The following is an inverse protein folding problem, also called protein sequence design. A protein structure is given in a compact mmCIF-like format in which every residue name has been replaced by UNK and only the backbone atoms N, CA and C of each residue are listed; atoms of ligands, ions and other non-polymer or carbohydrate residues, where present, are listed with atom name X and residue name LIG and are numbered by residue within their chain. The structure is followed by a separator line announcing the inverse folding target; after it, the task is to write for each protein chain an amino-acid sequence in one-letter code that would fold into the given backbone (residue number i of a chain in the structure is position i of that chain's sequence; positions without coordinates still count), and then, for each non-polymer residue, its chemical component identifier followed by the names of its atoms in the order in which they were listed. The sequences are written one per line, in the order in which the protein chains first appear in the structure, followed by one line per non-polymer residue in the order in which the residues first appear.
data_IF_049165848346
#
_entry.id   IF_049165848346
#
_cell.length_a   1.000
_cell.length_b   1.000
_cell.length_c   1.000
_cell.angle_alpha   90.00
_cell.angle_beta   90.00
_cell.angle_gamma   90.00
#
_symmetry.space_group_name_H-M   'P 1'
#
loop_
_entity.id
_entity.type
_entity.pdbx_description
1 polymer ?
#
# COMPACT_ATOMS: atom_id res chain seq x y z
N UNK A 1 -37.80 -15.16 -30.24
CA UNK A 1 -36.86 -15.38 -28.92
C UNK A 1 -35.76 -15.61 -29.61
N UNK A 2 -34.66 -14.85 -30.02
CA UNK A 2 -33.40 -15.46 -30.69
C UNK A 2 -32.43 -14.90 -29.38
N UNK A 3 -31.64 -16.05 -28.96
CA UNK A 3 -30.93 -16.34 -28.13
C UNK A 3 -29.55 -16.20 -28.81
N UNK A 4 -29.20 -14.87 -28.50
CA UNK A 4 -27.25 -14.67 -28.70
C UNK A 4 -26.77 -15.42 -27.81
N UNK A 5 -26.51 -16.52 -28.28
CA UNK A 5 -24.74 -17.38 -27.45
C UNK A 5 -24.19 -16.61 -28.16
N UNK A 6 -23.45 -15.94 -27.06
CA UNK A 6 -21.84 -15.25 -27.78
C UNK A 6 -20.94 -16.32 -27.04
N UNK A 7 -20.66 -17.37 -28.39
CA UNK A 7 -19.41 -18.15 -28.58
C UNK A 7 -18.42 -17.29 -28.87
N UNK A 8 -17.15 -16.67 -27.76
CA UNK A 8 -16.08 -16.82 -28.11
C UNK A 8 -15.06 -17.59 -27.43
N UNK A 9 -14.54 -18.17 -27.83
CA UNK A 9 -13.17 -19.39 -27.40
C UNK A 9 -11.72 -18.67 -26.93
N UNK A 10 -11.31 -18.81 -26.31
CA UNK A 10 -10.12 -18.37 -25.83
C UNK A 10 -8.99 -17.13 -26.56
N UNK A 11 -9.02 -15.85 -25.88
CA UNK A 11 -7.49 -15.44 -26.29
C UNK A 11 -6.97 -15.15 -25.11
N UNK A 12 -5.63 -15.76 -24.40
CA UNK A 12 -5.50 -15.22 -23.40
C UNK A 12 -4.28 -14.08 -23.50
N UNK A 13 -4.88 -13.34 -24.18
CA UNK A 13 -4.20 -11.89 -25.05
C UNK A 13 -4.25 -10.73 -24.12
N UNK A 14 -3.23 -10.20 -24.30
CA UNK A 14 -2.41 -9.23 -23.71
C UNK A 14 -3.29 -7.62 -24.23
N UNK A 15 -2.93 -6.62 -23.37
CA UNK A 15 -3.81 -5.43 -23.60
C UNK A 15 -2.91 -4.43 -23.85
N UNK A 16 -3.28 -3.65 -25.02
CA UNK A 16 -2.31 -2.50 -25.90
C UNK A 16 -2.89 -1.37 -24.27
N UNK A 17 -1.65 -0.72 -23.87
CA UNK A 17 -1.85 0.43 -22.65
C UNK A 17 -0.96 1.45 -23.22
N UNK A 18 -1.39 2.63 -22.70
CA UNK A 18 -0.98 3.90 -22.96
C UNK A 18 -0.10 4.45 -21.35
N UNK A 19 0.83 3.96 -20.74
CA UNK A 19 1.33 4.37 -19.44
C UNK A 19 1.95 6.15 -19.45
N UNK A 20 1.62 6.78 -20.62
CA UNK A 20 2.05 8.16 -20.59
C UNK A 20 1.64 9.37 -19.27
N UNK A 21 0.13 8.59 -19.11
CA UNK A 21 -0.85 9.11 -18.25
C UNK A 21 -1.00 8.81 -17.20
N UNK A 22 -1.46 9.31 -16.35
CA UNK A 22 -1.64 9.28 -14.89
C UNK A 22 -0.37 9.23 -13.77
N UNK A 23 -0.85 8.56 -12.85
CA UNK A 23 0.46 9.02 -11.80
C UNK A 23 1.17 7.49 -12.00
N UNK A 24 2.76 7.23 -11.53
CA UNK A 24 2.94 6.38 -11.46
C UNK A 24 3.43 6.05 -9.75
N UNK A 25 2.47 5.08 -9.28
CA UNK A 25 2.89 5.15 -7.76
C UNK A 25 4.03 3.48 -7.73
N UNK A 26 5.00 3.76 -6.72
CA UNK A 26 6.53 2.93 -6.70
C UNK A 26 5.88 1.86 -5.48
N UNK A 27 4.78 1.75 -4.43
CA UNK A 27 4.53 1.47 -3.05
C UNK A 27 4.82 -0.13 -3.57
N UNK A 28 4.07 -1.01 -4.07
CA UNK A 28 4.37 -2.33 -4.31
C UNK A 28 5.93 -2.89 -4.62
N UNK A 29 6.47 -1.72 -5.45
CA UNK A 29 7.67 -1.80 -6.04
C UNK A 29 8.53 -2.07 -4.42
N UNK A 30 8.67 -0.56 -4.18
CA UNK A 30 9.16 -0.69 -2.59
C UNK A 30 9.41 -2.40 -1.77
N UNK A 31 8.14 -2.38 -1.52
CA UNK A 31 7.81 -3.68 -0.91
C UNK A 31 8.51 -5.06 -1.71
N UNK A 32 7.87 -4.96 -3.37
CA UNK A 32 9.06 -6.12 -3.72
C UNK A 32 10.45 -5.97 -3.47
N UNK A 33 10.76 -5.10 -3.60
CA UNK A 33 12.66 -4.84 -3.59
C UNK A 33 12.70 -5.23 -2.32
N UNK A 34 12.36 -4.73 -1.05
CA UNK A 34 12.63 -4.88 0.10
C UNK A 34 12.23 -6.65 0.67
N UNK A 35 11.71 -7.08 0.20
CA UNK A 35 11.16 -8.57 0.66
C UNK A 35 11.92 -9.34 0.17
N UNK A 36 12.83 -10.54 0.71
CA UNK A 36 13.63 -11.60 0.40
C UNK A 36 12.75 -12.88 0.06
N UNK A 37 12.75 -14.13 -0.33
CA UNK A 37 12.18 -14.86 -0.92
C UNK A 37 11.08 -15.32 0.03
N UNK A 38 11.37 -15.73 1.28
CA UNK A 38 11.36 -16.47 2.17
C UNK A 38 9.75 -15.46 3.05
N UNK A 39 9.92 -14.23 2.45
CA UNK A 39 8.76 -13.34 3.00
C UNK A 39 7.60 -12.95 1.56
N UNK A 40 8.14 -13.74 0.52
CA UNK A 40 7.61 -13.55 -0.87
C UNK A 40 6.36 -14.84 -0.78
N UNK A 41 4.96 -14.64 -1.04
CA UNK A 41 4.13 -15.90 -0.96
C UNK A 41 3.29 -15.99 -2.25
N UNK A 42 2.87 -17.48 -2.55
CA UNK A 42 2.30 -17.37 -4.03
C UNK A 42 1.10 -17.45 -4.65
N UNK A 43 0.14 -17.44 -2.92
CA UNK A 43 -1.29 -17.83 -3.11
C UNK A 43 -1.60 -17.12 -1.49
N UNK A 44 -3.24 -16.60 -1.47
CA UNK A 44 -3.30 -16.14 -0.22
C UNK A 44 -3.57 -17.48 1.02
N UNK A 45 -3.81 -18.32 0.03
CA UNK A 45 -4.15 -19.61 1.18
C UNK A 45 -2.43 -19.63 1.89
N UNK A 46 -1.54 -19.91 1.47
CA UNK A 46 -0.02 -20.24 1.83
C UNK A 46 0.28 -19.03 3.18
N UNK A 47 -0.35 -17.29 2.21
CA UNK A 47 0.63 -16.57 3.12
C UNK A 47 -0.60 -16.43 4.27
N UNK A 48 -1.95 -16.68 4.35
CA UNK A 48 -2.66 -17.05 5.40
C UNK A 48 -2.26 -17.89 6.09
N UNK A 49 -1.76 -19.03 6.28
CA UNK A 49 -2.05 -20.32 6.82
C UNK A 49 -0.10 -20.12 7.82
N UNK A 50 0.10 -19.15 6.90
CA UNK A 50 1.72 -18.59 8.12
C UNK A 50 1.08 -18.10 8.77
N UNK A 51 0.90 -16.71 8.37
CA UNK A 51 0.42 -15.82 9.29
C UNK A 51 -0.64 -15.97 10.45
N UNK A 52 -1.14 -17.04 9.84
CA UNK A 52 -2.02 -17.56 11.07
C UNK A 52 -1.50 -18.52 12.11
N UNK A 53 -0.74 -19.23 11.76
CA UNK A 53 0.08 -20.58 12.00
C UNK A 53 1.03 -19.61 13.41
N UNK A 54 1.67 -18.36 12.99
CA UNK A 54 2.24 -17.62 13.71
C UNK A 54 1.71 -16.40 14.43
N UNK A 55 0.09 -16.67 14.61
CA UNK A 55 -0.80 -15.80 15.51
C UNK A 55 -0.74 -17.23 16.99
N UNK A 56 -1.00 -18.12 16.06
CA UNK A 56 -1.70 -19.37 17.15
C UNK A 56 -0.55 -19.62 18.18
N UNK A 57 0.57 -19.38 17.58
CA UNK A 57 2.08 -19.45 18.50
C UNK A 57 2.59 -18.43 19.24
N UNK A 58 1.77 -17.31 19.13
CA UNK A 58 2.41 -15.93 19.54
C UNK A 58 1.73 -16.12 21.62
N UNK A 59 2.03 -15.07 22.10
CA UNK A 59 1.57 -14.78 23.45
C UNK A 59 1.78 -13.33 23.60
N UNK A 60 0.72 -12.89 23.67
CA UNK A 60 0.23 -11.42 24.31
C UNK A 60 -0.21 -11.42 25.75
N UNK A 61 0.92 -10.25 26.56
CA UNK A 61 0.19 -10.39 27.77
C UNK A 61 0.35 -8.87 27.77
N UNK A 62 -0.85 -8.22 29.00
CA UNK A 62 -0.34 -6.77 29.70
C UNK A 62 0.22 -7.24 31.04
N UNK A 63 1.05 -6.25 31.24
CA UNK A 63 1.92 -6.74 32.46
C UNK A 63 2.32 -5.30 33.13
N UNK A 64 2.98 -5.04 34.51
CA UNK A 64 3.22 -3.70 34.33
C UNK A 64 4.62 -3.77 33.88
N UNK A 65 4.87 -2.17 33.34
CA UNK A 65 6.41 -2.33 33.39
C UNK A 65 7.53 -2.04 34.10
N UNK A 66 7.03 -1.83 35.87
CA UNK A 66 7.77 -2.20 36.55
C UNK A 66 8.53 -3.46 36.85
N UNK A 67 7.71 -4.33 36.70
CA UNK A 67 7.49 -6.04 37.10
C UNK A 67 8.55 -6.30 35.78
N UNK A 68 8.85 -5.89 34.57
CA UNK A 68 9.49 -6.40 33.72
C UNK A 68 11.30 -5.87 34.07
N UNK A 69 11.85 -7.00 34.64
CA UNK A 69 13.48 -7.07 34.67
C UNK A 69 13.85 -7.70 33.38
N UNK A 70 15.20 -6.76 33.52
CA UNK A 70 16.54 -6.60 32.16
C UNK A 70 17.52 -7.08 32.83
N UNK A 71 17.73 -8.33 32.34
CA UNK A 71 19.14 -9.32 32.71
C UNK A 71 19.82 -9.03 31.46
N UNK A 72 21.29 -8.94 31.88
CA UNK A 72 22.21 -9.01 31.18
C UNK A 72 23.58 -9.64 32.25
N UNK A 73 24.56 -9.69 31.37
CA UNK A 73 25.72 -10.51 32.06
C UNK A 73 27.02 -10.07 32.19
N UNK A 74 27.47 -10.00 32.89
CA UNK A 74 29.11 -8.79 32.69
C UNK A 74 30.02 -9.50 31.44
N UNK A 75 29.89 -11.28 31.87
CA UNK A 75 30.43 -11.89 30.99
C UNK A 75 30.37 -12.24 29.42
N UNK A 76 29.40 -11.60 28.93
CA UNK A 76 28.70 -11.64 27.63
C UNK A 76 28.36 -10.43 27.47
N UNK A 77 28.84 -9.29 26.60
CA UNK A 77 28.54 -7.75 26.31
C UNK A 77 27.64 -7.55 25.01
N UNK A 78 27.30 -8.59 24.68
CA UNK A 78 26.21 -8.27 23.69
C UNK A 78 24.62 -9.62 23.80
N UNK A 79 24.64 -10.08 24.81
CA UNK A 79 23.39 -10.92 25.41
C UNK A 79 22.11 -10.32 26.45
N UNK A 80 21.28 -9.36 26.07
CA UNK A 80 20.20 -8.65 27.08
C UNK A 80 19.05 -9.49 26.97
N UNK A 81 18.82 -10.25 28.35
CA UNK A 81 17.24 -10.66 28.38
C UNK A 81 16.49 -10.38 28.86
N UNK A 82 14.99 -10.76 28.97
CA UNK A 82 14.15 -9.88 29.76
C UNK A 82 13.37 -11.09 30.43
N UNK A 83 12.80 -10.50 31.92
CA UNK A 83 12.44 -11.50 32.60
C UNK A 83 10.82 -10.73 32.96
N UNK A 84 9.83 -11.66 31.86
CA UNK A 84 8.67 -10.76 31.80
C UNK A 84 7.40 -11.48 33.16
N UNK A 85 6.91 -11.10 33.90
CA UNK A 85 5.95 -11.90 34.66
C UNK A 85 4.93 -12.95 33.83
N UNK A 86 4.90 -14.25 34.79
CA UNK A 86 4.42 -15.04 34.03
C UNK A 86 5.12 -15.93 32.94
N UNK A 87 6.26 -15.46 32.35
CA UNK A 87 7.03 -16.60 31.92
C UNK A 87 8.08 -16.90 32.38
N UNK A 88 8.26 -18.44 32.13
CA UNK A 88 9.14 -18.89 32.65
C UNK A 88 10.56 -18.64 32.41
N UNK A 89 10.54 -18.44 31.21
CA UNK A 89 12.04 -18.44 30.29
C UNK A 89 12.76 -16.89 30.40
N UNK A 90 13.51 -16.91 30.13
CA UNK A 90 14.02 -15.64 29.57
C UNK A 90 14.00 -14.80 28.40
N UNK A 91 13.69 -13.84 28.06
CA UNK A 91 13.08 -13.68 26.71
C UNK A 91 14.22 -12.61 25.99
N UNK A 92 14.74 -12.85 25.16
CA UNK A 92 15.52 -12.03 24.38
C UNK A 92 14.55 -10.80 23.07
N UNK A 93 14.97 -9.91 23.19
CA UNK A 93 14.05 -8.69 22.48
C UNK A 93 14.54 -8.77 20.96
N UNK A 94 13.88 -9.04 20.34
CA UNK A 94 14.33 -8.49 18.97
C UNK A 94 15.10 -7.06 18.91
N UNK A 95 15.45 -6.53 17.69
CA UNK A 95 16.00 -5.66 17.14
C UNK A 95 14.78 -4.40 17.21
N UNK A 96 13.91 -4.81 16.46
CA UNK A 96 12.14 -3.85 16.55
C UNK A 96 12.01 -3.75 18.03
N UNK A 97 11.66 -4.37 18.96
CA UNK A 97 11.01 -4.70 20.23
C UNK A 97 12.15 -3.92 20.88
N UNK A 98 13.30 -3.99 20.67
CA UNK A 98 14.60 -3.95 21.58
C UNK A 98 13.99 -1.86 21.61
N UNK A 99 14.01 -1.50 20.44
CA UNK A 99 13.63 -0.07 19.95
C UNK A 99 12.41 0.51 20.21
N UNK A 100 10.89 -0.32 20.43
CA UNK A 100 10.55 -0.21 21.18
C UNK A 100 9.92 -0.03 22.57
N UNK A 101 11.00 -0.72 23.23
CA UNK A 101 11.71 -0.65 24.98
C UNK A 101 11.76 0.58 24.99
N UNK A 102 13.47 1.09 24.76
CA UNK A 102 13.98 2.11 24.29
C UNK A 102 12.62 3.33 24.53
N UNK A 103 12.06 3.64 23.13
CA UNK A 103 11.03 4.23 23.13
C UNK A 103 9.86 4.78 23.96
N UNK A 104 9.75 3.39 24.73
CA UNK A 104 8.99 3.29 26.26
C UNK A 104 9.14 3.98 27.30
N UNK A 105 10.54 4.13 27.09
CA UNK A 105 11.27 4.56 28.52
C UNK A 105 11.78 5.74 28.12
N UNK A 106 11.58 6.95 27.03
CA UNK A 106 12.47 7.69 26.50
C UNK A 106 13.79 7.30 26.09
N UNK A 107 14.12 6.37 26.08
CA UNK A 107 15.69 6.20 25.67
C UNK A 107 16.31 6.52 24.30
N UNK A 108 17.51 7.34 24.03
CA UNK A 108 17.15 7.07 22.24
C UNK A 108 18.17 5.76 22.00
N UNK A 109 17.09 4.65 21.35
CA UNK A 109 17.61 3.64 20.69
C UNK A 109 18.67 3.22 20.18
N UNK A 110 18.97 4.53 19.18
CA UNK A 110 20.47 4.28 18.42
C UNK A 110 21.92 4.67 19.93
N UNK A 111 21.43 4.80 20.82
CA UNK A 111 22.78 5.04 21.78
C UNK A 111 22.62 4.05 22.52
N UNK A 112 21.56 3.27 22.47
CA UNK A 112 21.54 2.48 23.67
C UNK A 112 22.34 1.34 23.33
N UNK A 113 21.94 1.03 21.99
CA UNK A 113 22.69 -0.18 20.55
C UNK A 113 23.85 -0.30 20.77
N UNK A 114 24.58 0.69 20.87
CA UNK A 114 26.01 1.08 21.49
C UNK A 114 26.79 0.52 22.82
N UNK A 115 25.77 0.67 23.62
CA UNK A 115 26.46 0.33 24.69
C UNK A 115 26.48 -1.20 25.11
N UNK A 116 27.82 -1.67 25.50
CA UNK A 116 27.32 -3.62 25.75
C UNK A 116 26.18 -3.28 26.89
N UNK A 117 25.71 -4.64 27.17
CA UNK A 117 24.43 -5.10 27.28
C UNK A 117 24.18 -5.19 28.53
N UNK A 118 25.32 -5.17 29.66
CA UNK A 118 25.49 -4.57 31.39
C UNK A 118 24.73 -2.98 30.83
N UNK A 119 25.13 -2.39 30.55
CA UNK A 119 25.13 -1.01 30.28
C UNK A 119 23.62 -0.44 29.97
N UNK A 120 23.19 -1.13 28.66
CA UNK A 120 21.85 -0.78 28.01
C UNK A 120 21.09 -1.84 29.03
N UNK A 121 20.93 -2.47 29.73
CA UNK A 121 20.06 -3.03 30.66
C UNK A 121 20.07 -2.29 32.10
N UNK A 122 20.79 -1.81 32.88
CA UNK A 122 20.97 -0.88 33.88
C UNK A 122 19.43 0.47 32.95
N UNK A 123 20.20 0.81 32.17
CA UNK A 123 19.45 2.28 31.68
C UNK A 123 17.77 2.05 31.15
N UNK A 124 17.80 0.19 30.71
CA UNK A 124 16.65 -0.03 30.35
C UNK A 124 15.62 -0.20 31.78
N UNK A 125 16.20 -1.00 32.66
CA UNK A 125 15.95 -1.50 33.84
C UNK A 125 15.28 -0.17 34.84
N UNK A 126 16.13 1.19 34.79
CA UNK A 126 15.65 2.43 35.43
C UNK A 126 14.67 3.28 34.48
N UNK A 127 15.12 2.88 33.20
CA UNK A 127 13.64 3.62 32.67
C UNK A 127 12.16 3.05 32.94
N UNK A 128 12.22 1.62 32.86
CA UNK A 128 10.74 0.57 33.14
C UNK A 128 10.42 0.82 34.48
N UNK A 129 11.31 1.23 35.81
CA UNK A 129 10.98 1.23 37.11
C UNK A 129 10.28 2.82 36.95
N UNK A 130 10.27 3.69 36.22
CA UNK A 130 10.40 5.52 36.55
C UNK A 130 9.26 5.49 35.40
N UNK A 131 8.74 4.49 34.46
CA UNK A 131 7.39 4.66 33.65
C UNK A 131 6.03 5.00 33.81
N UNK A 132 5.99 6.48 33.31
CA UNK A 132 4.26 6.90 33.82
C UNK A 132 3.24 5.86 33.44
N UNK A 133 3.83 5.41 32.32
CA UNK A 133 2.33 4.31 32.07
C UNK A 133 2.29 3.11 32.78
N UNK A 134 1.55 2.56 33.39
CA UNK A 134 1.86 1.70 34.46
C UNK A 134 1.95 0.17 33.61
N UNK A 135 1.02 0.21 32.56
CA UNK A 135 0.82 -1.32 32.08
C UNK A 135 1.70 -1.39 30.69
N UNK A 136 1.77 -2.27 30.04
CA UNK A 136 2.30 -2.50 28.45
C UNK A 136 1.66 -3.85 27.99
N UNK A 137 2.03 -3.69 27.05
CA UNK A 137 1.59 -5.03 26.40
C UNK A 137 2.36 -5.82 25.56
N UNK A 138 2.54 -6.93 25.85
CA UNK A 138 4.20 -8.11 25.53
C UNK A 138 3.59 -8.54 24.18
N UNK A 139 4.41 -8.68 22.98
CA UNK A 139 4.05 -9.84 21.90
C UNK A 139 5.12 -11.11 22.10
N UNK A 140 5.28 -12.10 22.41
CA UNK A 140 5.69 -13.06 22.54
C UNK A 140 5.87 -14.09 21.33
N UNK A 141 6.97 -14.62 20.71
CA UNK A 141 6.98 -15.93 19.87
C UNK A 141 8.37 -16.79 20.29
N UNK A 142 7.92 -17.56 20.48
CA UNK A 142 8.84 -19.30 20.13
C UNK A 142 9.00 -19.98 18.93
N UNK A 143 10.25 -19.99 17.97
CA UNK A 143 10.41 -19.91 16.82
C UNK A 143 11.71 -20.86 16.74
N UNK A 144 11.90 -21.45 17.93
CA UNK A 144 13.08 -21.78 18.15
C UNK A 144 13.82 -21.32 18.98
N UNK A 145 14.07 -19.82 19.44
CA UNK A 145 14.51 -19.84 20.81
C UNK A 145 13.00 -18.56 21.39
N UNK A 146 12.36 -18.29 22.25
CA UNK A 146 11.68 -17.29 23.11
C UNK A 146 12.20 -16.10 22.82
N UNK A 147 11.41 -15.26 21.52
CA UNK A 147 11.81 -14.05 21.53
C UNK A 147 10.72 -12.99 21.84
N UNK A 148 10.78 -11.46 21.86
CA UNK A 148 10.18 -10.37 22.40
C UNK A 148 10.38 -9.94 20.82
N UNK A 149 8.59 -10.19 20.67
CA UNK A 149 8.54 -9.90 19.11
C UNK A 149 8.17 -8.22 19.00
N UNK A 150 6.85 -7.72 20.28
CA UNK A 150 7.03 -6.54 20.40
C UNK A 150 6.58 -5.94 22.00
N UNK A 151 6.34 -4.64 21.82
CA UNK A 151 6.76 -4.28 23.41
C UNK A 151 5.47 -2.95 23.25
N UNK A 152 4.43 -2.82 23.54
CA UNK A 152 3.31 -2.11 22.65
C UNK A 152 2.37 -1.27 24.12
N UNK A 153 2.18 -0.06 23.91
CA UNK A 153 1.32 0.80 25.33
C UNK A 153 -0.07 -0.30 25.44
N UNK A 154 -1.27 0.31 26.35
CA UNK A 154 -2.15 -0.63 26.72
C UNK A 154 -3.18 -0.08 26.31
N UNK A 155 -3.15 1.02 25.35
CA UNK A 155 -4.02 0.97 24.46
C UNK A 155 -3.84 1.06 22.73
N UNK A 156 -3.10 0.11 23.01
CA UNK A 156 -2.97 -0.87 21.77
C UNK A 156 -4.20 -1.80 21.39
N UNK A 157 -4.50 -1.83 20.15
CA UNK A 157 -5.43 -2.76 19.75
C UNK A 157 -4.92 -3.51 18.52
N UNK A 158 -4.24 -4.76 18.62
CA UNK A 158 -3.53 -5.42 17.85
C UNK A 158 -4.88 -5.91 16.91
N UNK A 159 -4.32 -5.48 15.77
CA UNK A 159 -5.29 -6.79 15.03
C UNK A 159 -4.28 -7.40 14.08
N UNK A 160 -4.78 -9.01 13.67
CA UNK A 160 -3.87 -10.01 13.35
C UNK A 160 -3.50 -9.98 11.51
N UNK A 161 -2.88 -9.88 11.31
CA UNK A 161 -2.31 -10.15 10.08
C UNK A 161 -3.14 -11.27 9.34
N UNK A 162 -3.39 -12.38 10.09
CA UNK A 162 -4.42 -13.07 9.58
C UNK A 162 -6.01 -13.00 8.94
N UNK A 163 -5.80 -11.92 10.44
CA UNK A 163 -7.83 -11.38 10.17
C UNK A 163 -7.74 -10.85 8.56
N UNK A 164 -6.81 -9.62 8.48
CA UNK A 164 -6.73 -8.65 7.17
C UNK A 164 -6.70 -9.59 6.29
N UNK A 165 -5.89 -10.79 5.85
CA UNK A 165 -5.72 -11.63 4.98
C UNK A 165 -6.86 -12.74 4.45
N UNK A 166 -7.49 -13.15 5.74
CA UNK A 166 -8.82 -13.74 5.80
C UNK A 166 -9.76 -12.54 5.16
N UNK A 167 -9.96 -11.26 5.09
CA UNK A 167 -10.96 -10.46 4.95
C UNK A 167 -10.66 -10.26 3.59
N UNK A 168 -9.81 -10.51 2.94
CA UNK A 168 -9.38 -10.28 1.33
C UNK A 168 -9.54 -11.34 0.70
N UNK A 169 -8.83 -12.58 1.34
CA UNK A 169 -9.93 -14.17 0.85
C UNK A 169 -11.27 -14.23 0.85
N UNK A 170 -12.19 -13.66 1.50
CA UNK A 170 -13.55 -13.59 1.24
C UNK A 170 -13.97 -13.08 -0.25
N UNK A 171 -13.31 -12.13 -0.56
CA UNK A 171 -13.62 -11.17 -2.02
C UNK A 171 -12.44 -11.70 -3.02
N UNK A 172 -11.28 -12.19 -2.89
CA UNK A 172 -10.41 -12.69 -3.71
C UNK A 172 -9.67 -13.86 -3.87
N UNK A 173 -10.40 -14.70 -2.87
CA UNK A 173 -10.50 -16.43 -2.96
C UNK A 173 -8.56 -16.52 -3.08
N UNK A 174 -8.31 -17.36 -3.50
CA UNK A 174 -6.99 -17.75 -3.31
C UNK A 174 -6.15 -16.61 -3.82
N UNK A 175 -6.56 -15.59 -4.43
CA UNK A 175 -5.17 -14.57 -5.48
C UNK A 175 -5.05 -14.65 -6.21
N UNK A 176 -5.00 -16.00 -6.98
CA UNK A 176 -4.14 -16.95 -8.25
C UNK A 176 -4.97 -16.78 -9.47
N UNK A 177 -6.28 -16.06 -9.78
CA UNK A 177 -7.08 -16.20 -10.47
C UNK A 177 -8.57 -16.87 -10.66
N UNK A 178 -8.70 -17.51 -9.49
CA UNK A 178 -9.92 -18.15 -9.21
C UNK A 178 -11.17 -17.42 -8.70
N UNK A 179 -11.18 -15.65 -8.61
CA UNK A 179 -11.94 -15.05 -9.07
C UNK A 179 -11.33 -13.96 -10.00
N UNK A 180 -12.04 -13.32 -10.32
CA UNK A 180 -11.43 -11.69 -10.85
C UNK A 180 -10.51 -11.06 -10.26
N UNK A 181 -10.45 -11.39 -8.76
CA UNK A 181 -8.78 -10.31 -8.57
C UNK A 181 -8.15 -11.55 -7.90
N UNK A 182 -6.49 -11.04 -8.77
CA UNK A 182 -5.52 -12.02 -8.70
C UNK A 182 -3.97 -11.49 -8.11
N UNK A 183 -3.56 -11.80 -8.50
CA UNK A 183 -1.33 -11.55 -8.09
C UNK A 183 -1.16 -10.81 -10.06
N UNK A 184 -0.94 -9.91 -10.10
CA UNK A 184 -1.16 -9.05 -11.35
C UNK A 184 0.07 -9.29 -12.16
N UNK A 185 -0.56 -9.26 -13.73
CA UNK A 185 0.24 -9.88 -14.70
C UNK A 185 0.94 -8.45 -15.02
N UNK A 186 2.26 -8.45 -15.88
CA UNK A 186 3.12 -7.60 -16.30
C UNK A 186 3.15 -7.09 -17.62
N UNK A 187 3.27 -5.55 -17.53
CA UNK A 187 3.94 -5.21 -19.01
C UNK A 187 4.83 -5.30 -19.41
N UNK A 188 5.01 -5.66 -21.02
CA UNK A 188 5.87 -5.80 -21.60
C UNK A 188 6.18 -4.24 -22.49
N UNK A 189 7.27 -3.45 -22.28
CA UNK A 189 8.31 -2.61 -22.44
C UNK A 189 8.43 -2.50 -23.98
N UNK A 190 8.66 -3.46 -24.64
CA UNK A 190 8.79 -3.51 -26.46
C UNK A 190 7.59 -3.63 -27.14
N UNK A 191 6.51 -3.80 -26.50
CA UNK A 191 5.13 -3.67 -27.13
C UNK A 191 4.50 -3.04 -26.70
N UNK A 192 4.63 -2.06 -25.56
CA UNK A 192 3.31 -1.56 -24.48
C UNK A 192 1.97 -2.35 -24.48
N UNK A 193 2.59 -3.52 -24.25
CA UNK A 193 1.08 -4.49 -23.90
C UNK A 193 0.92 -5.14 -22.25
N UNK A 194 0.23 -4.76 -21.25
CA UNK A 194 0.12 -5.76 -20.28
C UNK A 194 -0.62 -6.69 -20.44
N UNK A 195 0.03 -8.01 -19.88
CA UNK A 195 -0.39 -9.10 -20.18
C UNK A 195 -0.63 -10.04 -19.01
N UNK A 196 -2.08 -9.88 -18.18
CA UNK A 196 -2.67 -10.09 -17.49
C UNK A 196 -1.90 -11.95 -16.86
N UNK A 197 -2.07 -13.02 -17.81
CA UNK A 197 -1.48 -14.08 -17.92
C UNK A 197 0.32 -14.49 -17.93
N UNK A 198 0.46 -14.14 -16.46
CA UNK A 198 1.92 -14.37 -15.76
C UNK A 198 1.28 -15.64 -14.99
N UNK A 199 2.89 -16.41 -14.92
CA UNK A 199 2.91 -17.29 -13.81
C UNK A 199 3.59 -16.30 -12.41
N UNK A 200 2.67 -17.17 -11.41
CA UNK A 200 2.91 -16.68 -10.20
C UNK A 200 4.10 -17.00 -9.54
N UNK A 201 5.16 -16.63 -9.02
CA UNK A 201 6.75 -16.73 -8.86
C UNK A 201 6.80 -15.76 -7.72
N UNK A 202 8.04 -16.14 -7.12
CA UNK A 202 8.92 -15.02 -6.35
C UNK A 202 8.97 -14.18 -6.79
N UNK A 203 9.19 -14.01 -8.22
CA UNK A 203 9.72 -12.73 -8.73
C UNK A 203 8.46 -11.66 -8.78
N UNK A 204 7.29 -12.57 -9.23
CA UNK A 204 6.09 -11.94 -10.11
C UNK A 204 5.23 -11.58 -8.75
N UNK A 205 5.15 -12.04 -8.03
CA UNK A 205 4.02 -11.97 -6.53
C UNK A 205 4.13 -10.59 -5.99
N UNK A 206 2.69 -10.23 -5.36
CA UNK A 206 2.61 -9.06 -4.43
C UNK A 206 1.76 -9.60 -3.29
N UNK A 207 2.45 -10.50 -2.85
CA UNK A 207 1.76 -11.49 -1.56
C UNK A 207 3.30 -11.26 -0.61
N UNK A 208 3.00 -10.56 0.26
CA UNK A 208 4.08 -10.29 1.13
C UNK A 208 3.91 -10.08 2.60
N UNK A 209 4.53 -11.26 4.00
CA UNK A 209 4.59 -10.98 5.11
C UNK A 209 6.00 -11.35 5.43
N UNK A 210 6.40 -10.40 6.46
CA UNK A 210 7.34 -10.31 7.44
C UNK A 210 7.20 -10.92 8.81
N UNK A 211 8.24 -10.99 9.95
CA UNK A 211 7.80 -11.39 11.13
C UNK A 211 7.00 -10.39 11.68
N UNK A 212 7.00 -9.09 11.28
CA UNK A 212 6.18 -7.88 12.02
C UNK A 212 5.15 -7.34 10.65
N UNK A 213 4.97 -7.80 10.03
CA UNK A 213 4.18 -6.83 9.09
C UNK A 213 3.54 -7.63 7.90
N UNK A 214 2.20 -7.75 7.09
CA UNK A 214 1.51 -7.85 6.04
C UNK A 214 1.80 -6.93 4.71
N UNK A 215 1.90 -7.31 3.46
CA UNK A 215 1.27 -6.59 2.51
C UNK A 215 0.82 -7.55 1.12
N UNK A 216 0.18 -6.74 0.63
CA UNK A 216 -0.48 -7.72 -0.53
C UNK A 216 -1.26 -6.95 -1.29
N UNK A 217 -0.86 -7.48 -2.89
CA UNK A 217 -1.55 -6.39 -3.88
C UNK A 217 -2.57 -7.43 -4.80
N UNK A 218 -3.16 -6.88 -5.52
CA UNK A 218 -3.98 -7.92 -6.28
C UNK A 218 -5.20 -6.58 -7.37
N UNK A 219 -5.30 -7.14 -8.31
CA UNK A 219 -5.93 -6.74 -9.62
C UNK A 219 -6.83 -7.38 -10.20
N UNK A 220 -8.06 -6.74 -10.64
CA UNK A 220 -8.54 -7.31 -11.69
C UNK A 220 -8.08 -6.69 -13.00
N UNK A 221 -6.95 -7.19 -13.75
CA UNK A 221 -6.36 -7.28 -14.83
C UNK A 221 -7.25 -7.61 -16.20
N UNK A 222 -7.65 -8.86 -15.97
CA UNK A 222 -8.31 -9.68 -17.12
C UNK A 222 -10.18 -9.30 -17.44
N UNK A 223 -10.37 -8.13 -16.76
CA UNK A 223 -11.20 -7.62 -17.52
C UNK A 223 -11.00 -5.90 -17.45
N UNK A 224 -10.58 -5.41 -18.84
CA UNK A 224 -10.20 -4.06 -18.98
C UNK A 224 -11.91 -3.32 -18.89
N UNK A 225 -11.56 -1.78 -18.21
CA UNK A 225 -12.39 -1.21 -18.18
C UNK A 225 -11.64 0.52 -19.72
N UNK A 226 -12.58 0.18 -20.31
CA UNK A 226 -12.75 1.20 -21.59
C UNK A 226 -13.13 2.86 -21.05
N UNK A 227 -12.48 3.26 -21.09
CA UNK A 227 -12.83 5.05 -20.88
C UNK A 227 -12.36 5.84 -21.37
N UNK A 228 -12.69 5.91 -22.70
CA UNK A 228 -12.25 6.73 -23.92
C UNK A 228 -11.52 6.08 -25.22
N UNK A 229 -11.20 7.03 -25.51
CA UNK A 229 -10.40 6.83 -27.03
C UNK A 229 -8.90 7.48 -26.29
N UNK A 230 -7.62 7.01 -27.14
CA UNK A 230 -6.10 7.53 -27.22
C UNK A 230 -6.53 8.39 -28.69
N UNK A 231 -5.22 8.91 -28.61
CA UNK A 231 -4.94 9.91 -30.26
C UNK A 231 -5.02 8.81 -31.42
N UNK A 232 -5.02 7.93 -30.94
CA UNK A 232 -4.33 7.04 -32.33
C UNK A 232 -5.64 5.91 -32.58
N UNK A 233 -6.83 6.14 -31.87
CA UNK A 233 -8.32 6.06 -31.80
C UNK A 233 -8.29 4.26 -31.26
N UNK A 234 -6.96 3.97 -30.68
CA UNK A 234 -7.50 2.65 -29.55
C UNK A 234 -8.25 3.03 -28.19
N UNK A 235 -8.94 2.17 -28.40
CA UNK A 235 -9.44 2.00 -26.55
C UNK A 235 -8.49 2.51 -25.41
N UNK A 236 -9.11 3.32 -24.45
CA UNK A 236 -8.13 4.00 -23.52
C UNK A 236 -8.27 2.93 -22.55
N UNK A 237 -7.74 1.86 -21.87
CA UNK A 237 -7.74 0.78 -21.00
C UNK A 237 -7.27 1.41 -19.49
N UNK A 238 -8.28 0.79 -18.91
CA UNK A 238 -8.19 0.44 -17.45
C UNK A 238 -8.74 -0.01 -16.51
N UNK A 239 -7.43 -1.01 -15.41
CA UNK A 239 -8.47 -2.02 -14.82
C UNK A 239 -8.18 -1.86 -13.36
N UNK A 240 -8.38 -2.01 -12.57
CA UNK A 240 -9.26 -2.23 -10.61
C UNK A 240 -8.18 -2.58 -9.93
N UNK A 241 -7.11 -2.11 -9.17
CA UNK A 241 -6.40 -2.52 -8.13
C UNK A 241 -6.61 -2.31 -6.64
N UNK A 242 -6.67 -2.91 -6.09
CA UNK A 242 -6.21 -2.63 -4.42
C UNK A 242 -5.03 -3.63 -3.88
N UNK A 243 -4.30 -2.09 -3.11
CA UNK A 243 -3.56 -3.06 -1.80
C UNK A 243 -3.72 -2.97 -0.94
N UNK A 244 -3.65 -3.83 0.66
CA UNK A 244 -3.44 -4.00 2.09
C UNK A 244 -2.58 -4.34 2.50
N UNK A 245 -2.36 -3.75 4.00
CA UNK A 245 -1.56 -3.62 5.03
C UNK A 245 -1.44 -4.00 6.27
N UNK A 246 -1.05 -4.48 7.20
CA UNK A 246 -1.33 -4.15 8.39
C UNK A 246 0.25 -4.63 8.98
N UNK A 247 0.17 -4.84 10.17
CA UNK A 247 1.07 -5.18 11.71
C UNK A 247 1.12 -5.06 12.81
N UNK A 248 1.29 -6.39 13.03
CA UNK A 248 0.55 -6.83 14.19
C UNK A 248 1.77 -6.17 15.42
N UNK A 249 2.43 -6.00 14.99
CA UNK A 249 4.19 -5.06 16.21
C UNK A 249 4.06 -3.59 15.99
N UNK A 250 3.05 -2.89 15.25
CA UNK A 250 3.15 -1.50 15.56
C UNK A 250 4.60 -1.05 14.44
N UNK A 251 4.58 -1.69 13.89
CA UNK A 251 5.78 -1.31 12.71
C UNK A 251 5.01 -0.28 11.78
N UNK A 252 3.77 -0.80 11.01
CA UNK A 252 2.67 -0.03 10.35
C UNK A 252 1.19 -0.26 10.97
N UNK A 253 0.80 1.37 10.58
CA UNK A 253 -1.30 0.99 10.58
C UNK A 253 -1.59 -0.05 9.55
N UNK A 254 -2.92 -0.48 10.01
CA UNK A 254 -3.94 -1.42 8.92
C UNK A 254 -3.93 -0.02 7.67
N UNK A 255 -3.80 -0.59 6.73
CA UNK A 255 -4.88 -0.04 5.83
C UNK A 255 -5.05 -0.40 3.92
N UNK A 256 -5.93 0.09 3.56
CA UNK A 256 -6.19 -0.12 2.00
C UNK A 256 -6.35 0.34 1.30
N UNK A 257 -5.79 0.59 0.05
CA UNK A 257 -5.90 1.80 -0.96
C UNK A 257 -6.65 0.96 -2.27
N UNK A 258 -7.71 1.90 -2.79
CA UNK A 258 -8.06 1.17 -4.17
C UNK A 258 -8.19 2.36 -5.20
N UNK A 259 -7.81 2.25 -6.31
CA UNK A 259 -7.79 3.09 -7.05
C UNK A 259 -7.90 1.78 -8.87
N UNK A 260 -7.83 2.93 -10.09
CA UNK A 260 -7.71 2.35 -11.62
C UNK A 260 -6.37 2.46 -11.61
N UNK A 261 -5.99 1.33 -12.52
CA UNK A 261 -4.53 1.49 -12.99
C UNK A 261 -4.20 0.66 -14.62
N UNK A 262 -3.45 1.37 -15.67
CA UNK A 262 -3.12 0.75 -16.79
C UNK A 262 -2.59 0.12 -17.28
N UNK A 263 -1.09 -0.83 -16.21
CA UNK A 263 -0.89 -1.12 -16.01
C UNK A 263 0.54 -1.62 -14.89
N UNK A 264 1.12 -2.99 -14.40
CA UNK A 264 2.13 -2.67 -13.89
C UNK A 264 3.27 -3.55 -14.18
N UNK A 265 4.21 -3.31 -14.12
CA UNK A 265 5.84 -3.45 -14.68
C UNK A 265 6.17 -4.73 -13.77
N UNK A 266 7.53 -5.10 -14.40
CA UNK A 266 8.35 -6.23 -13.80
C UNK A 266 8.61 -5.75 -12.78
N UNK A 267 9.11 -4.58 -12.52
CA UNK A 267 9.64 -4.02 -10.87
C UNK A 267 8.21 -3.96 -10.00
N UNK A 268 7.23 -4.40 -10.42
CA UNK A 268 5.80 -4.02 -9.63
C UNK A 268 5.42 -2.57 -9.31
N UNK A 269 5.79 -1.65 -10.27
CA UNK A 269 5.16 -0.03 -10.00
C UNK A 269 4.06 -0.25 -10.91
N UNK A 270 3.36 0.57 -10.08
CA UNK A 270 2.05 0.75 -10.98
C UNK A 270 1.99 1.97 -11.88
N UNK A 271 1.78 2.09 -13.14
CA UNK A 271 1.62 3.17 -14.17
C UNK A 271 0.16 3.21 -14.32
N UNK A 272 -0.01 5.13 -14.49
CA UNK A 272 -1.29 5.33 -14.95
C UNK A 272 -2.32 5.03 -13.85
N UNK A 273 -2.01 5.33 -12.82
CA UNK A 273 -3.04 5.02 -11.40
C UNK A 273 -3.80 6.43 -11.55
N UNK A 274 -4.69 6.22 -11.40
CA UNK A 274 -6.22 7.35 -11.28
C UNK A 274 -7.21 6.92 -10.13
N UNK A 275 -7.96 7.72 -9.72
CA UNK A 275 -8.91 7.65 -8.61
C UNK A 275 -8.16 6.77 -7.43
N UNK A 276 -7.20 7.50 -7.01
CA UNK A 276 -6.28 6.61 -5.54
C UNK A 276 -7.45 7.30 -4.21
N UNK A 277 -7.74 6.41 -3.91
CA UNK A 277 -8.43 6.24 -2.45
C UNK A 277 -7.75 5.48 -1.16
N UNK A 278 -7.70 5.40 -0.49
CA UNK A 278 -6.98 5.39 0.94
C UNK A 278 -7.54 5.70 2.21
N UNK A 279 -7.46 4.26 2.99
CA UNK A 279 -7.86 4.49 4.59
C UNK A 279 -7.39 3.79 5.11
N UNK A 280 -6.52 4.25 6.52
CA UNK A 280 -5.77 3.88 7.05
C UNK A 280 -6.87 4.27 8.84
N UNK A 281 -6.17 2.62 9.16
CA UNK A 281 -6.91 2.79 10.78
C UNK A 281 -5.55 2.53 11.69
N UNK A 282 -5.88 3.46 12.48
CA UNK A 282 -4.45 3.42 13.63
C UNK A 282 -4.83 2.26 14.34
N UNK A 283 -4.06 1.57 15.10
CA UNK A 283 -4.03 0.71 16.36
C UNK A 283 -4.19 1.08 17.65
N UNK A 284 -5.10 1.80 17.71
CA UNK A 284 -5.69 1.69 19.11
C UNK A 284 -6.79 0.68 19.54
N UNK A 285 -7.33 0.90 20.91
CA UNK A 285 -8.02 0.01 21.51
C UNK A 285 -9.18 -0.70 20.77
N UNK A 286 -9.73 0.22 19.64
CA UNK A 286 -11.02 -0.29 19.24
C UNK A 286 -10.87 -0.62 17.75
N UNK A 287 -9.64 -0.75 17.55
CA UNK A 287 -8.99 -0.84 15.94
C UNK A 287 -9.71 -2.23 15.58
N UNK A 288 -9.90 -3.24 15.80
CA UNK A 288 -10.23 -4.40 15.49
C UNK A 288 -11.83 -4.48 15.30
N UNK A 289 -12.27 -3.91 16.18
CA UNK A 289 -14.30 -3.01 15.60
C UNK A 289 -13.91 -2.27 14.23
N UNK A 290 -13.25 -1.23 14.61
CA UNK A 290 -13.25 -0.37 13.21
C UNK A 290 -12.85 -0.86 11.99
N UNK A 291 -11.67 -1.89 12.15
CA UNK A 291 -11.55 -3.11 10.64
C UNK A 291 -13.07 -4.18 10.59
N UNK A 292 -13.36 -4.36 11.19
CA UNK A 292 -14.25 -5.07 11.26
C UNK A 292 -15.75 -4.59 10.24
N UNK A 293 -15.80 -3.01 11.17
CA UNK A 293 -16.91 -2.38 10.49
C UNK A 293 -16.68 -1.25 9.56
N UNK A 294 -15.51 -0.93 8.90
CA UNK A 294 -14.87 0.12 8.14
C UNK A 294 -14.39 -0.19 6.89
N UNK A 295 -12.97 -1.02 7.28
CA UNK A 295 -12.25 -1.50 6.27
C UNK A 295 -12.93 -2.76 5.53
N UNK A 296 -13.68 -3.70 6.14
CA UNK A 296 -13.67 -4.98 5.52
C UNK A 296 -15.06 -4.74 4.78
N UNK A 297 -16.08 -3.81 5.20
CA UNK A 297 -16.78 -3.41 3.99
C UNK A 297 -16.59 -2.32 3.15
N UNK A 298 -15.13 -1.63 3.16
CA UNK A 298 -15.12 -0.61 1.92
C UNK A 298 -14.31 -1.72 0.82
N UNK A 299 -13.00 -2.77 1.82
CA UNK A 299 -12.90 -3.84 0.47
C UNK A 299 -14.14 -4.09 -0.35
N UNK A 300 -14.88 -4.56 0.14
CA UNK A 300 -16.24 -5.38 -0.23
C UNK A 300 -16.91 -4.38 -1.06
N UNK A 301 -17.27 -3.47 -0.39
CA UNK A 301 -17.97 -2.36 -1.55
C UNK A 301 -16.80 -1.72 -2.90
N UNK A 302 -15.65 -1.63 -2.52
CA UNK A 302 -14.75 -1.69 -3.94
C UNK A 302 -14.65 -2.50 -4.61
N UNK A 303 -14.81 -4.08 -4.50
CA UNK A 303 -14.47 -4.91 -5.18
C UNK A 303 -15.85 -5.26 -5.88
N UNK A 304 -17.06 -4.61 -5.36
CA UNK A 304 -18.42 -5.01 -6.43
C UNK A 304 -18.67 -3.41 -6.89
N UNK A 305 -17.73 -2.76 -6.65
CA UNK A 305 -18.30 -1.72 -7.11
C UNK A 305 -18.36 -1.52 -9.29
N UNK A 306 -19.02 -0.61 -9.47
CA UNK A 306 -19.18 -0.22 -10.40
C UNK A 306 -18.40 0.60 -10.96
N UNK A 307 -17.57 0.35 -12.54
CA UNK A 307 -16.87 1.26 -12.84
C UNK A 307 -17.47 2.49 -13.68
N UNK A 308 -18.94 2.41 -13.44
CA UNK A 308 -19.52 3.43 -14.19
C UNK A 308 -19.38 4.57 -14.25
N UNK A 309 -19.50 5.00 -12.80
CA UNK A 309 -18.83 6.18 -12.06
C UNK A 309 -18.16 6.79 -12.81
N UNK A 310 -17.00 5.78 -12.71
CA UNK A 310 -15.62 6.65 -13.45
C UNK A 310 -15.21 6.95 -14.61
N UNK A 311 -16.08 5.89 -15.87
CA UNK A 311 -16.00 6.21 -16.95
C UNK A 311 -16.68 7.31 -16.82
N UNK A 312 -17.85 7.89 -16.50
CA UNK A 312 -19.07 8.86 -16.46
C UNK A 312 -18.29 10.36 -16.32
N UNK A 313 -17.45 9.49 -15.06
CA UNK A 313 -16.32 11.19 -15.03
C UNK A 313 -15.30 11.40 -16.23
N UNK A 314 -14.50 10.34 -16.52
CA UNK A 314 -13.47 10.92 -17.48
C UNK A 314 -14.24 11.06 -18.90
N UNK A 315 -15.65 10.54 -19.24
CA UNK A 315 -16.48 10.74 -20.33
C UNK A 315 -16.72 12.15 -20.30
N UNK A 316 -16.88 12.63 -18.90
CA UNK A 316 -17.46 14.40 -18.88
C UNK A 316 -16.35 14.90 -19.13
N UNK A 317 -15.09 14.80 -18.26
CA UNK A 317 -14.02 15.61 -18.53
C UNK A 317 -13.82 15.59 -20.09
N UNK A 318 -13.70 14.67 -20.85
CA UNK A 318 -13.67 14.59 -22.36
C UNK A 318 -13.85 15.65 -23.33
N UNK A 319 -15.25 15.40 -22.73
CA UNK A 319 -16.33 16.28 -23.57
C UNK A 319 -16.97 17.78 -23.01
N UNK A 320 -16.18 18.53 -21.84
CA UNK A 320 -15.87 19.23 -21.63
C UNK A 320 -15.12 20.39 -22.24
N UNK A 321 -15.22 20.99 -23.13
CA UNK A 321 -14.23 21.69 -23.77
C UNK A 321 -14.29 22.77 -22.78
N UNK A 322 -13.19 23.66 -22.25
CA UNK A 322 -12.87 24.70 -21.85
C UNK A 322 -12.19 25.72 -22.48
N UNK A 323 -11.05 25.27 -22.98
CA UNK A 323 -10.36 26.39 -23.97
C UNK A 323 -10.64 25.91 -25.33
N UNK A 324 -10.14 26.58 -26.89
CA UNK A 324 -10.16 26.75 -27.96
C UNK A 324 -9.54 27.39 -28.63
N UNK A 325 -9.27 28.64 -28.33
CA UNK A 325 -7.73 29.53 -28.25
C UNK A 325 -6.74 29.64 -27.76
N UNK A 326 -5.84 30.16 -27.49
CA UNK A 326 -4.73 29.92 -27.11
C UNK A 326 -4.55 31.01 -25.73
N UNK A 327 -5.62 32.15 -25.88
CA UNK A 327 -5.49 33.56 -24.76
C UNK A 327 -6.43 32.56 -23.92
N UNK A 328 -7.60 31.47 -24.53
CA UNK A 328 -8.44 30.69 -23.54
C UNK A 328 -7.70 29.82 -22.45
N UNK A 329 -6.91 29.09 -22.72
CA UNK A 329 -5.73 27.87 -22.44
C UNK A 329 -4.99 28.56 -21.30
N UNK A 330 -4.20 29.59 -21.43
CA UNK A 330 -3.53 30.58 -20.54
C UNK A 330 -4.61 31.07 -19.09
N UNK A 331 -5.95 31.50 -19.97
CA UNK A 331 -6.41 32.42 -19.01
C UNK A 331 -7.16 31.21 -17.74
N UNK A 332 -7.26 29.84 -18.08
CA UNK A 332 -7.93 28.77 -17.78
C UNK A 332 -6.72 28.51 -16.57
N UNK A 333 -6.01 28.49 -16.70
CA UNK A 333 -4.78 27.93 -16.13
C UNK A 333 -4.33 28.95 -15.37
N UNK A 334 -4.21 30.49 -15.35
CA UNK A 334 -4.01 31.21 -14.41
C UNK A 334 -5.24 31.83 -13.42
N UNK A 335 -6.05 31.19 -13.74
CA UNK A 335 -7.28 31.65 -13.27
C UNK A 335 -7.68 31.10 -11.56
N UNK A 336 -6.78 29.54 -12.00
CA UNK A 336 -6.54 28.36 -11.29
C UNK A 336 -5.31 28.21 -10.37
N UNK A 337 -4.62 29.35 -10.50
CA UNK A 337 -3.03 29.61 -9.79
C UNK A 337 -2.21 28.99 -10.42
N UNK A 338 -1.94 28.73 -11.89
CA UNK A 338 -0.84 28.35 -12.08
C UNK A 338 -0.01 29.49 -12.42
N UNK A 339 0.85 29.37 -12.37
CA UNK A 339 2.70 30.47 -12.78
C UNK A 339 2.58 30.56 -14.19
N UNK A 340 2.87 31.82 -14.87
CA UNK A 340 3.02 31.99 -16.57
C UNK A 340 4.03 30.82 -17.39
N UNK A 341 5.07 30.42 -15.96
CA UNK A 341 6.11 29.60 -16.83
C UNK A 341 5.51 27.98 -16.27
N UNK A 342 4.59 27.59 -15.33
CA UNK A 342 3.84 26.59 -15.39
C UNK A 342 2.81 26.22 -16.54
N UNK A 343 2.30 26.88 -16.65
CA UNK A 343 0.71 27.25 -18.04
C UNK A 343 1.47 26.91 -18.92
N UNK A 344 2.40 27.64 -19.35
CA UNK A 344 3.22 27.42 -20.69
C UNK A 344 3.63 25.88 -20.80
N UNK A 345 4.22 24.97 -19.54
CA UNK A 345 4.76 23.92 -19.77
C UNK A 345 3.60 22.73 -19.57
N UNK A 346 2.41 23.25 -19.21
CA UNK A 346 1.26 22.35 -19.04
C UNK A 346 1.20 22.33 -20.53
N UNK A 347 0.69 23.31 -21.19
CA UNK A 347 0.14 23.16 -22.50
C UNK A 347 1.24 22.70 -23.49
N UNK A 348 2.95 22.81 -23.14
CA UNK A 348 3.64 22.43 -24.11
C UNK A 348 3.62 20.62 -23.77
N UNK A 349 2.95 20.05 -22.78
CA UNK A 349 3.62 19.12 -22.12
C UNK A 349 2.42 18.12 -23.00
N UNK A 350 0.88 18.99 -23.00
CA UNK A 350 -0.38 18.27 -23.79
C UNK A 350 -0.20 18.08 -25.49
N UNK A 351 0.53 19.48 -25.62
CA UNK A 351 1.54 19.30 -27.30
C UNK A 351 1.93 18.26 -27.70
N UNK A 352 2.99 17.94 -27.03
CA UNK A 352 4.17 16.73 -27.17
C UNK A 352 3.56 15.43 -26.96
N UNK A 353 2.52 15.49 -26.12
CA UNK A 353 1.94 13.97 -25.75
C UNK A 353 0.81 13.54 -26.63
N UNK A 354 -0.18 14.75 -27.18
CA UNK A 354 -1.47 14.56 -27.63
C UNK A 354 -1.20 14.70 -29.02
N UNK A 355 -0.24 15.39 -29.55
CA UNK A 355 0.08 16.06 -31.22
C UNK A 355 -0.82 17.39 -31.15
N UNK A 356 -1.73 17.91 -30.34
CA UNK A 356 -2.54 19.02 -30.12
C UNK A 356 -2.66 20.01 -28.82
N UNK A 357 -3.02 20.74 -29.30
CA UNK A 357 -3.16 21.93 -27.27
C UNK A 357 -4.43 21.03 -26.89
N UNK A 358 -4.47 21.86 -25.35
CA UNK A 358 -5.14 20.91 -24.20
C UNK A 358 -6.35 21.89 -25.09
N UNK A 359 -7.83 21.27 -25.01
CA UNK A 359 -8.76 22.41 -24.67
C UNK A 359 -10.01 21.20 -23.72
N UNK A 360 -10.32 20.45 -23.54
CA UNK A 360 -10.93 19.63 -22.78
C UNK A 360 -10.27 20.11 -21.31
N UNK A 361 -11.47 19.98 -20.37
CA UNK A 361 -10.58 19.51 -19.06
C UNK A 361 -9.73 18.45 -18.77
N UNK A 362 -10.29 17.16 -19.29
CA UNK A 362 -9.45 15.95 -19.59
C UNK A 362 -7.97 16.33 -19.89
N UNK A 363 -7.91 16.88 -21.38
CA UNK A 363 -6.55 17.84 -21.51
C UNK A 363 -4.94 18.22 -20.50
N UNK A 364 -5.88 19.21 -19.85
CA UNK A 364 -5.51 19.84 -18.54
C UNK A 364 -5.35 19.32 -17.38
N UNK A 365 -5.97 18.37 -17.38
CA UNK A 365 -5.85 17.32 -16.29
C UNK A 365 -4.36 16.67 -16.82
N UNK A 366 -4.21 16.00 -18.18
CA UNK A 366 -2.79 15.17 -18.36
C UNK A 366 -1.98 16.05 -18.26
N UNK A 367 -1.84 17.01 -18.94
CA UNK A 367 -0.84 17.94 -18.98
C UNK A 367 -0.27 18.44 -17.23
N UNK A 368 -0.83 18.74 -16.12
CA UNK A 368 -1.13 18.88 -15.07
C UNK A 368 0.06 18.24 -14.39
N UNK A 369 -0.71 16.44 -14.96
CA UNK A 369 -0.29 15.44 -14.36
C UNK A 369 1.12 14.82 -15.29
N UNK A 370 1.46 15.29 -15.92
CA UNK A 370 2.44 15.62 -16.92
C UNK A 370 3.58 16.19 -16.50
N UNK A 371 3.71 17.43 -15.78
CA UNK A 371 3.72 18.21 -15.44
C UNK A 371 4.85 18.18 -13.66
N UNK A 372 3.69 17.38 -13.13
CA UNK A 372 3.98 17.02 -11.70
C UNK A 372 5.05 16.33 -11.54
N UNK A 373 5.00 15.04 -12.76
CA UNK A 373 6.18 13.81 -12.94
C UNK A 373 7.63 14.51 -13.39
N UNK A 374 7.40 15.24 -13.16
CA UNK A 374 8.82 16.41 -13.47
C UNK A 374 9.71 16.94 -12.14
N UNK A 375 9.07 16.82 -11.40
CA UNK A 375 8.99 17.71 -10.09
C UNK A 375 9.72 16.53 -9.27
N UNK A 376 11.16 17.11 -8.84
CA UNK A 376 12.15 16.55 -7.97
C UNK A 376 11.72 16.52 -6.22
N UNK A 377 10.97 17.57 -6.17
CA UNK A 377 10.23 17.97 -4.93
C UNK A 377 9.07 17.37 -4.64
N UNK A 378 8.84 16.80 -3.70
CA UNK A 378 7.31 15.86 -3.29
C UNK A 378 6.38 17.01 -3.01
N UNK A 379 6.05 17.57 -2.06
CA UNK A 379 5.36 18.73 -1.91
C UNK A 379 4.59 19.35 -3.03
N UNK A 380 6.01 19.83 -4.23
CA UNK A 380 5.58 20.58 -5.09
C UNK A 380 5.20 19.96 -6.11
N UNK A 381 4.85 18.41 -6.30
CA UNK A 381 4.50 17.10 -6.65
C UNK A 381 2.99 17.12 -6.18
N UNK A 382 2.97 17.38 -5.14
CA UNK A 382 1.42 16.88 -4.38
C UNK A 382 0.46 17.89 -4.69
N UNK A 383 1.06 19.02 -4.57
CA UNK A 383 0.52 20.32 -4.89
C UNK A 383 0.05 20.83 -6.25
N UNK A 384 0.69 20.31 -7.59
CA UNK A 384 0.08 19.79 -8.77
C UNK A 384 -0.95 18.26 -9.08
N UNK A 385 -0.53 17.66 -8.30
CA UNK A 385 -1.75 16.66 -8.41
C UNK A 385 -3.33 17.15 -8.25
N UNK A 386 -2.69 17.39 -6.53
CA UNK A 386 -4.01 18.21 -5.84
C UNK A 386 -4.42 18.73 -6.59
N UNK A 387 -3.89 19.82 -7.37
CA UNK A 387 -5.16 20.62 -8.42
C UNK A 387 -5.59 19.82 -9.93
N UNK A 388 -5.06 19.48 -10.10
CA UNK A 388 -4.85 17.68 -10.91
C UNK A 388 -6.51 17.21 -10.50
N UNK A 389 -6.97 16.45 -9.48
CA UNK A 389 -7.82 15.65 -9.04
C UNK A 389 -8.82 16.90 -8.73
N UNK A 390 -8.61 18.22 -7.90
CA UNK A 390 -9.75 18.96 -8.22
C UNK A 390 -10.06 19.45 -9.36
N UNK A 391 -9.59 19.65 -10.46
CA UNK A 391 -10.09 19.64 -11.84
C UNK A 391 -11.19 18.85 -12.32
N UNK A 392 -10.41 17.47 -12.49
CA UNK A 392 -11.17 16.12 -12.60
C UNK A 392 -12.55 16.59 -12.28
N UNK A 393 -12.46 16.44 -10.70
CA UNK A 393 -13.55 16.25 -9.97
C UNK A 393 -14.96 17.21 -10.13
N UNK A 394 -14.37 18.55 -10.81
CA UNK A 394 -15.42 19.92 -11.08
C UNK A 394 -15.98 19.44 -12.52
N UNK A 395 -15.33 18.12 -13.36
CA UNK A 395 -16.17 17.85 -14.27
C UNK A 395 -16.95 17.09 -14.16
N UNK A 396 -16.86 16.17 -13.04
CA UNK A 396 -17.89 14.78 -13.04
C UNK A 396 -19.03 14.98 -12.41
#
# INVERSE_FOLDING_TARGET
MTTLTSNNPSARSAFKVDISRGERIGRVSSEWFSRPDDERFLSLSDLYDTVRSRAERAHARTIESAAIRVEATRDNAERLELLVPGQRQAIAPTHWSYGQLCSLVGAPATYMRQLPAPLAAINLQHGLLNHRAELVKTLEMDDGRLELRAVTGPEYGRIWDHELVSAVMKIAGNGTGDTMWKVPGVLDWATMTHNPFVDITKDTTTLYASDRDVFLFLVDDTHPIEAGRLPNGEPDLYFRGFYAWNSEVGSKTLGIASFYLRAVCANRNLWGTENFEEITIRHSKFAAQRFAHEAAPALTSFANSSPAPFIAGIKAARERIVARKDDDRETFLRQRGFSKGETGKVIEMVLSEEGRPPESVFDFVQGITALARTKTNQDTRLELEGKAKKLLESAS
#
